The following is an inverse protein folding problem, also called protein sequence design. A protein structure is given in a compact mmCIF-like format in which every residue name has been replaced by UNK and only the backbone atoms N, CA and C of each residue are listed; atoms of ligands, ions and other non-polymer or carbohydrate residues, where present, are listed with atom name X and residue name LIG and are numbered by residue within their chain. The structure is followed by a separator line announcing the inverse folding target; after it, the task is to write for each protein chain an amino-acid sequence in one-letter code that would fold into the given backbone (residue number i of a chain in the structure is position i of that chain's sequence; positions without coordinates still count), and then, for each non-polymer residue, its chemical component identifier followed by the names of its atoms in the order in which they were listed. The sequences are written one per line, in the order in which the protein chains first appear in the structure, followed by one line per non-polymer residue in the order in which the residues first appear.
data_IF_786856924783
#
_entry.id   IF_786856924783
#
_cell.length_a   1.000
_cell.length_b   1.000
_cell.length_c   1.000
_cell.angle_alpha   90.00
_cell.angle_beta   90.00
_cell.angle_gamma   90.00
#
_symmetry.space_group_name_H-M   'P 1'
#
loop_
_entity.id
_entity.type
_entity.pdbx_description
1 polymer ?
#
# COMPACT_ATOMS: atom_id res chain seq x y z
N UNK A 1 -63.02 34.33 -19.11
CA UNK A 1 -61.51 34.62 -19.34
C UNK A 1 -60.71 33.92 -17.91
N UNK A 2 -60.63 32.39 -17.93
CA UNK A 2 -60.17 31.62 -17.14
C UNK A 2 -58.60 31.38 -17.02
N UNK A 3 -58.18 32.25 -15.89
CA UNK A 3 -56.47 32.17 -15.94
C UNK A 3 -55.75 31.22 -16.14
N UNK A 4 -56.03 29.89 -16.49
CA UNK A 4 -55.26 28.97 -16.43
C UNK A 4 -53.46 29.25 -15.65
N UNK A 5 -53.28 29.89 -14.64
CA UNK A 5 -51.99 29.77 -14.35
C UNK A 5 -51.27 28.08 -14.43
N UNK A 6 -50.32 27.70 -15.44
CA UNK A 6 -49.85 26.52 -16.07
C UNK A 6 -48.52 26.68 -14.57
N UNK A 7 -49.06 25.63 -13.51
CA UNK A 7 -48.19 26.32 -12.48
C UNK A 7 -46.57 25.08 -13.13
N UNK A 8 -45.52 26.03 -13.49
CA UNK A 8 -44.67 25.04 -14.01
C UNK A 8 -44.16 23.74 -13.14
N UNK A 9 -43.92 22.46 -13.33
CA UNK A 9 -43.55 21.71 -12.50
C UNK A 9 -42.53 21.97 -12.30
N UNK A 10 -42.48 22.08 -9.98
CA UNK A 10 -41.54 22.26 -9.22
C UNK A 10 -40.60 21.10 -9.93
N UNK A 11 -39.55 21.42 -10.09
CA UNK A 11 -38.05 20.60 -10.60
C UNK A 11 -37.88 19.95 -9.11
N UNK A 12 -38.18 18.66 -9.32
CA UNK A 12 -37.77 17.87 -7.90
C UNK A 12 -36.57 18.13 -7.90
N UNK A 13 -36.28 19.13 -6.76
CA UNK A 13 -34.79 19.10 -6.48
C UNK A 13 -34.26 17.86 -5.14
N UNK A 14 -32.97 17.34 -5.37
CA UNK A 14 -32.64 16.33 -4.49
C UNK A 14 -32.39 17.52 -3.16
N UNK A 15 -32.84 16.88 -1.99
CA UNK A 15 -32.87 17.70 -0.71
C UNK A 15 -31.23 17.68 0.19
N UNK A 16 -30.68 18.65 0.63
CA UNK A 16 -29.66 19.29 0.86
C UNK A 16 -28.90 17.86 1.28
N UNK A 17 -29.95 17.28 2.56
CA UNK A 17 -29.39 15.97 2.92
C UNK A 17 -29.09 15.16 2.30
N UNK A 18 -29.81 14.87 1.68
CA UNK A 18 -29.74 13.77 0.55
C UNK A 18 -28.57 14.06 -0.45
N UNK A 19 -28.05 15.10 -0.87
CA UNK A 19 -26.85 15.93 -1.34
C UNK A 19 -25.64 15.45 -0.71
N UNK A 20 -25.55 15.36 1.14
CA UNK A 20 -24.69 15.74 1.62
C UNK A 20 -24.18 13.88 1.77
N UNK A 21 -25.19 13.27 1.96
CA UNK A 21 -25.20 11.59 2.19
C UNK A 21 -24.20 11.61 1.24
N UNK A 22 -24.83 11.60 -0.56
CA UNK A 22 -23.81 11.47 -1.42
C UNK A 22 -22.56 11.44 -1.31
N UNK A 23 -22.40 12.74 -1.16
CA UNK A 23 -20.97 13.72 -0.87
C UNK A 23 -20.25 12.31 -0.04
N UNK A 24 -20.99 12.02 1.08
CA UNK A 24 -20.17 11.46 2.17
C UNK A 24 -19.70 10.12 1.85
N UNK A 25 -20.62 9.64 0.56
CA UNK A 25 -19.97 7.94 -0.18
C UNK A 25 -19.46 8.27 -1.31
N UNK A 26 -19.25 9.37 -1.99
CA UNK A 26 -19.10 9.89 -3.40
C UNK A 26 -17.32 9.48 -2.97
N UNK A 27 -17.14 11.15 -1.91
CA UNK A 27 -15.99 10.93 -1.77
C UNK A 27 -14.54 10.54 -1.21
N UNK A 28 -15.08 9.16 -0.32
CA UNK A 28 -14.23 8.03 -0.16
C UNK A 28 -14.11 7.25 -1.27
N UNK A 29 -15.22 6.75 -1.46
CA UNK A 29 -14.92 6.07 -2.75
C UNK A 29 -13.96 6.15 -3.91
N UNK A 30 -14.31 7.50 -4.37
CA UNK A 30 -13.07 8.50 -5.12
C UNK A 30 -11.72 8.42 -4.38
N UNK A 31 -11.35 8.34 -3.31
CA UNK A 31 -10.05 8.09 -2.88
C UNK A 31 -9.24 7.24 -2.68
N UNK A 32 -10.91 6.56 -2.52
CA UNK A 32 -9.81 4.79 -2.55
C UNK A 32 -9.75 3.98 -3.67
N UNK A 33 -10.70 4.27 -4.53
CA UNK A 33 -10.60 4.43 -6.35
C UNK A 33 -9.14 5.10 -6.79
N UNK A 34 -8.41 6.08 -6.64
CA UNK A 34 -6.90 6.53 -6.75
C UNK A 34 -6.43 6.04 -6.50
N UNK A 35 -6.45 5.88 -4.82
CA UNK A 35 -5.16 4.79 -4.32
C UNK A 35 -5.30 3.47 -4.64
N UNK A 36 -6.29 3.01 -4.71
CA UNK A 36 -6.28 1.43 -5.32
C UNK A 36 -5.91 1.45 -6.27
N UNK A 37 -6.25 2.74 -7.74
CA UNK A 37 -5.77 2.03 -8.72
C UNK A 37 -4.30 1.90 -9.06
N UNK A 38 -3.84 2.89 -8.33
CA UNK A 38 -2.13 3.22 -7.98
C UNK A 38 -1.26 2.33 -7.10
N UNK A 39 -1.88 1.76 -6.55
CA UNK A 39 -1.69 0.23 -5.49
C UNK A 39 -1.24 -0.83 -6.18
N UNK A 40 -2.31 -1.00 -6.98
CA UNK A 40 -2.84 -2.47 -7.80
C UNK A 40 -1.44 -2.32 -8.44
N UNK A 41 -0.84 -1.72 -9.07
CA UNK A 41 0.38 -2.03 -10.35
C UNK A 41 1.61 -1.53 -9.06
N UNK A 42 1.87 -1.08 -8.01
CA UNK A 42 2.83 -0.80 -7.77
C UNK A 42 2.95 -1.88 -6.86
N UNK A 43 2.05 -2.57 -5.92
CA UNK A 43 2.92 -3.97 -5.23
C UNK A 43 2.52 -4.89 -5.58
N UNK A 44 1.36 -5.15 -6.61
CA UNK A 44 0.83 -6.84 -6.91
C UNK A 44 1.63 -6.84 -8.08
N UNK A 45 1.65 -8.57 -8.38
CA UNK A 45 2.66 -9.04 -9.01
C UNK A 45 1.44 -9.42 -10.05
N UNK A 46 0.29 -9.88 -10.13
CA UNK A 46 -0.54 -10.71 -10.16
C UNK A 46 -1.80 -9.94 -10.38
N UNK A 47 -2.45 -9.97 -11.40
CA UNK A 47 -4.16 -8.93 -11.19
C UNK A 47 -5.39 -9.46 -9.93
N UNK A 48 -5.15 -10.63 -9.82
CA UNK A 48 -6.59 -11.14 -9.13
C UNK A 48 -6.44 -10.58 -7.48
N UNK A 49 -4.92 -10.76 -7.27
CA UNK A 49 -5.14 -10.73 -5.79
C UNK A 49 -4.87 -9.17 -5.11
N UNK A 50 -4.28 -8.40 -5.89
CA UNK A 50 -4.50 -7.74 -6.65
C UNK A 50 -5.81 -6.41 -6.26
N UNK A 51 -6.36 -7.03 -7.23
CA UNK A 51 -8.05 -6.62 -7.42
C UNK A 51 -8.89 -6.53 -6.02
N UNK A 52 -8.71 -7.72 -4.98
CA UNK A 52 -9.07 -7.71 -4.08
C UNK A 52 -9.07 -7.15 -3.07
N UNK A 53 -7.98 -6.31 -2.95
CA UNK A 53 -6.96 -5.53 -1.72
C UNK A 53 -7.03 -4.43 -2.07
N UNK A 54 -7.41 -3.90 -3.27
CA UNK A 54 -6.86 -2.39 -3.55
C UNK A 54 -8.13 -2.00 -4.30
N UNK A 55 -8.84 -2.25 -4.81
CA UNK A 55 -9.96 -2.28 -5.63
C UNK A 55 -11.24 -2.31 -5.16
N UNK A 56 -11.39 -3.28 -4.02
CA UNK A 56 -12.87 -3.39 -3.01
C UNK A 56 -13.07 -2.44 -2.08
N UNK A 57 -12.18 -1.34 -1.64
CA UNK A 57 -12.64 -0.40 -0.59
C UNK A 57 -13.33 0.45 -1.36
N UNK A 58 -13.59 0.73 -2.18
CA UNK A 58 -14.20 1.60 -3.01
C UNK A 58 -15.88 1.80 -3.42
N UNK A 59 -15.99 -0.04 -3.52
CA UNK A 59 -17.11 -0.67 -3.56
C UNK A 59 -18.01 -0.54 -2.54
N UNK A 60 -17.96 -0.33 -1.15
CA UNK A 60 -18.77 -0.50 -0.15
C UNK A 60 -19.44 0.77 -0.15
N UNK A 61 -18.84 2.14 -0.29
CA UNK A 61 -18.84 3.06 -0.27
C UNK A 61 -20.15 3.96 -1.16
N UNK A 62 -19.58 3.45 -2.62
CA UNK A 62 -19.95 3.38 -3.74
C UNK A 62 -22.04 2.53 -3.49
N UNK A 63 -22.13 1.56 -3.05
CA UNK A 63 -23.12 0.26 -2.67
C UNK A 63 -24.02 1.37 -1.89
N UNK A 64 -22.94 1.54 -0.85
CA UNK A 64 -23.70 2.70 0.51
C UNK A 64 -24.71 3.71 -0.33
N UNK A 65 -24.00 4.62 -1.13
CA UNK A 65 -25.01 5.54 -1.54
C UNK A 65 -26.02 5.23 -2.65
N UNK A 66 -25.60 4.42 -3.42
CA UNK A 66 -26.80 3.81 -4.55
C UNK A 66 -28.05 3.13 -3.74
N UNK A 67 -27.78 2.23 -2.52
CA UNK A 67 -28.73 1.70 -2.01
C UNK A 67 -29.25 2.91 -1.55
N UNK A 68 -28.54 3.71 -0.15
CA UNK A 68 -28.88 5.25 -0.38
C UNK A 68 -30.02 5.99 -0.61
N UNK A 69 -29.87 6.01 -2.29
CA UNK A 69 -30.70 6.29 -2.62
C UNK A 69 -31.57 6.31 -3.19
N UNK A 70 -31.69 4.77 -3.51
CA UNK A 70 -32.81 4.02 -3.72
C UNK A 70 -34.20 3.07 -2.75
N UNK A 71 -33.46 3.00 -1.86
CA UNK A 71 -34.10 2.06 -0.93
C UNK A 71 -33.43 2.48 0.80
N UNK A 72 -33.35 3.84 1.24
CA UNK A 72 -32.91 4.54 2.39
C UNK A 72 -33.28 3.63 3.56
N UNK A 73 -34.92 2.79 3.52
CA UNK A 73 -34.95 2.13 4.48
C UNK A 73 -34.48 0.42 4.77
N UNK A 74 -34.32 0.20 3.50
CA UNK A 74 -33.04 -1.12 3.67
C UNK A 74 -31.34 -0.65 3.99
N UNK A 75 -31.36 0.56 3.51
CA UNK A 75 -29.94 0.83 4.30
C UNK A 75 -29.79 1.00 5.77
N UNK A 76 -31.06 1.46 6.04
CA UNK A 76 -31.04 1.50 7.97
C UNK A 76 -31.51 0.41 7.86
N UNK A 77 -31.90 -0.52 7.74
CA UNK A 77 -31.85 -2.01 8.32
C UNK A 77 -30.48 -2.52 8.14
N UNK A 78 -29.91 -2.53 7.03
CA UNK A 78 -28.77 -2.89 6.85
C UNK A 78 -27.73 -2.51 7.32
N UNK A 79 -27.37 -1.51 7.85
CA UNK A 79 -26.38 -0.30 8.58
C UNK A 79 -26.76 -0.48 9.51
N UNK A 80 -27.41 -0.62 10.57
CA UNK A 80 -27.78 -0.55 12.25
C UNK A 80 -27.45 -1.64 13.00
N UNK A 81 -27.45 -3.45 12.09
CA UNK A 81 -26.78 -4.21 12.43
C UNK A 81 -25.24 -3.94 12.82
N UNK A 82 -24.77 -3.81 11.13
CA UNK A 82 -23.29 -3.46 11.07
C UNK A 82 -22.69 -2.60 11.93
N UNK A 83 -23.18 -1.27 12.24
CA UNK A 83 -22.58 -0.62 13.19
C UNK A 83 -23.06 -1.31 14.75
N UNK A 84 -23.97 -2.63 15.14
CA UNK A 84 -23.81 -2.98 16.04
C UNK A 84 -22.61 -3.63 16.04
N UNK A 85 -21.98 -4.44 15.52
CA UNK A 85 -20.93 -5.20 15.33
C UNK A 85 -19.81 -4.95 15.08
N UNK A 86 -19.54 -3.18 14.69
CA UNK A 86 -18.52 -2.75 14.53
C UNK A 86 -17.99 -2.06 15.84
N UNK A 87 -19.27 -1.52 16.54
CA UNK A 87 -19.51 -1.17 17.56
C UNK A 87 -18.87 -2.30 18.92
N UNK A 88 -18.82 -3.44 18.71
CA UNK A 88 -18.59 -4.54 19.40
C UNK A 88 -17.20 -4.54 19.91
N UNK A 89 -16.84 -5.13 18.06
CA UNK A 89 -15.16 -4.81 17.91
C UNK A 89 -14.62 -3.74 18.41
N UNK A 90 -15.14 -2.83 18.39
CA UNK A 90 -14.40 -1.30 18.64
C UNK A 90 -13.89 -1.48 20.31
N UNK A 91 -15.37 -2.05 21.31
CA UNK A 91 -15.24 -1.84 22.39
C UNK A 91 -14.10 -3.06 23.08
N UNK A 92 -14.49 -4.46 22.39
CA UNK A 92 -13.30 -5.27 22.28
C UNK A 92 -12.27 -4.83 22.01
N UNK A 93 -11.95 -4.09 21.38
CA UNK A 93 -10.11 -4.01 21.00
C UNK A 93 -9.74 -3.54 21.79
N UNK A 94 -10.48 -1.95 22.11
CA UNK A 94 -10.23 -0.96 23.03
C UNK A 94 -9.89 -2.16 24.51
N UNK A 95 -11.09 -2.87 24.93
CA UNK A 95 -10.44 -3.73 26.36
C UNK A 95 -9.66 -4.59 26.43
N UNK A 96 -8.92 -5.01 25.22
CA UNK A 96 -7.80 -5.79 24.94
C UNK A 96 -6.23 -4.97 25.37
N UNK A 97 -6.75 -3.78 24.29
CA UNK A 97 -5.31 -2.81 23.83
C UNK A 97 -4.96 -2.21 24.97
N UNK A 98 -6.17 -1.37 25.13
CA UNK A 98 -6.26 -0.05 26.39
C UNK A 98 -5.97 0.99 24.86
N UNK A 99 -6.16 1.20 24.19
CA UNK A 99 -5.34 1.74 23.14
C UNK A 99 -6.68 3.10 22.54
N UNK A 100 -6.45 4.12 23.05
CA UNK A 100 -7.71 5.09 22.90
C UNK A 100 -7.26 5.95 21.16
N UNK A 101 -6.53 5.62 20.57
CA UNK A 101 -6.04 5.76 19.26
C UNK A 101 -7.14 4.95 18.54
N UNK A 102 -6.04 3.59 18.74
CA UNK A 102 -7.50 2.86 18.03
C UNK A 102 -9.36 3.12 18.27
N UNK A 103 -9.28 3.36 19.19
CA UNK A 103 -10.94 3.55 19.92
C UNK A 103 -11.78 4.90 18.73
N UNK A 104 -10.76 6.17 18.76
CA UNK A 104 -11.35 7.27 18.42
C UNK A 104 -11.07 6.93 16.65
N UNK A 105 -10.17 6.57 16.35
CA UNK A 105 -10.01 5.65 15.15
C UNK A 105 -11.37 5.48 14.34
N UNK A 106 -11.37 4.11 15.18
CA UNK A 106 -12.76 3.65 14.71
C UNK A 106 -14.32 3.85 14.75
N UNK A 107 -14.44 4.92 15.40
CA UNK A 107 -15.22 6.16 15.80
C UNK A 107 -15.47 6.76 15.06
N UNK A 108 -14.67 7.48 14.53
CA UNK A 108 -14.61 8.83 13.49
C UNK A 108 -14.58 8.07 12.03
N UNK A 109 -13.69 7.17 11.99
CA UNK A 109 -13.10 6.93 10.45
C UNK A 109 -14.72 6.22 10.17
N UNK A 110 -15.05 5.13 11.33
CA UNK A 110 -15.85 4.30 10.74
C UNK A 110 -17.55 4.24 10.50
N UNK A 111 -17.55 4.76 12.34
CA UNK A 111 -18.88 4.31 13.04
C UNK A 111 -20.05 5.54 12.52
N UNK A 112 -19.05 7.07 12.89
CA UNK A 112 -19.49 8.02 12.80
C UNK A 112 -20.24 8.26 11.21
N UNK A 113 -19.49 8.24 10.41
CA UNK A 113 -19.88 8.50 8.96
C UNK A 113 -20.89 7.52 8.41
N UNK A 114 -20.41 5.85 9.16
CA UNK A 114 -21.97 5.04 8.25
C UNK A 114 -23.63 5.13 9.49
N UNK A 115 -23.23 6.38 10.93
CA UNK A 115 -24.63 6.63 11.34
C UNK A 115 -24.96 7.87 10.96
N UNK A 116 -24.06 8.76 9.83
CA UNK A 116 -24.53 10.15 9.26
C UNK A 116 -24.62 9.99 7.96
N UNK A 117 -24.59 8.94 7.29
CA UNK A 117 -24.83 8.41 6.00
C UNK A 117 -26.40 8.33 6.37
N UNK A 118 -26.61 7.19 7.26
CA UNK A 118 -27.99 6.19 7.62
C UNK A 118 -28.93 7.23 7.66
N UNK A 119 -28.86 8.40 8.84
CA UNK A 119 -29.34 9.29 8.97
C UNK A 119 -29.54 10.22 8.42
N UNK A 120 -28.88 10.56 7.22
CA UNK A 120 -28.99 12.08 6.54
C UNK A 120 -29.80 11.33 5.33
N UNK A 121 -29.64 9.92 4.80
CA UNK A 121 -31.17 9.47 4.02
C UNK A 121 -32.20 9.16 3.99
N UNK A 122 -32.26 8.53 5.37
CA UNK A 122 -33.44 8.58 6.28
C UNK A 122 -34.37 9.95 6.16
N UNK A 123 -33.56 10.88 6.42
CA UNK A 123 -34.17 12.50 6.61
C UNK A 123 -34.04 12.79 5.24
N UNK A 124 -33.18 12.42 4.77
CA UNK A 124 -33.57 13.34 3.90
C UNK A 124 -34.75 12.67 2.20
N UNK A 125 -35.34 11.92 2.86
CA UNK A 125 -36.68 11.13 2.33
C UNK A 125 -38.29 11.96 2.27
N UNK A 126 -37.95 13.09 1.22
CA UNK A 126 -39.25 14.08 1.03
C UNK A 126 -40.39 12.75 1.07
N UNK A 127 -41.68 13.14 1.42
CA UNK A 127 -43.00 12.68 1.25
C UNK A 127 -43.14 12.29 -0.24
N UNK A 128 -42.56 11.47 -0.97
CA UNK A 128 -42.56 11.07 -2.30
C UNK A 128 -43.71 10.21 -2.10
N UNK A 129 -44.82 10.55 -2.85
CA UNK A 129 -46.17 10.17 -3.04
C UNK A 129 -45.40 8.34 -3.72
N UNK A 130 -46.18 7.06 -2.97
CA UNK A 130 -46.05 6.07 -3.10
C UNK A 130 -45.90 6.00 -4.93
N UNK A 131 -44.90 5.40 -5.23
CA UNK A 131 -45.09 5.25 -6.69
C UNK A 131 -45.21 3.59 -7.23
N UNK A 132 -46.29 3.08 -7.86
CA UNK A 132 -46.74 1.62 -7.82
C UNK A 132 -46.29 0.75 -8.51
N UNK A 133 -44.82 1.35 -9.18
CA UNK A 133 -44.04 0.28 -9.71
C UNK A 133 -42.49 0.61 -9.08
N UNK A 134 -41.65 -0.45 -8.79
CA UNK A 134 -40.32 0.02 -8.15
C UNK A 134 -39.67 0.20 -9.88
N UNK A 135 -40.17 0.18 -11.18
CA UNK A 135 -39.46 0.42 -11.93
C UNK A 135 -39.45 2.07 -11.97
N UNK A 136 -40.74 2.86 -11.67
CA UNK A 136 -41.18 4.18 -11.34
C UNK A 136 -40.51 4.91 -10.71
N UNK A 137 -39.52 4.26 -9.55
CA UNK A 137 -38.89 4.48 -8.16
C UNK A 137 -37.74 4.51 -8.69
N UNK A 138 -37.08 3.88 -9.52
CA UNK A 138 -36.19 3.49 -10.29
C UNK A 138 -35.38 4.73 -11.01
N UNK A 139 -36.45 5.00 -12.17
CA UNK A 139 -36.69 5.81 -13.08
C UNK A 139 -36.48 7.34 -12.90
N UNK A 140 -36.83 7.57 -11.51
CA UNK A 140 -36.93 9.10 -11.26
C UNK A 140 -35.53 9.72 -12.08
N UNK A 141 -35.81 10.74 -12.94
CA UNK A 141 -34.32 11.75 -13.63
C UNK A 141 -33.28 11.84 -12.12
N UNK A 142 -33.50 12.51 -11.09
CA UNK A 142 -32.52 13.22 -10.17
C UNK A 142 -32.08 11.91 -9.41
N UNK A 143 -32.63 10.88 -8.92
CA UNK A 143 -32.22 10.09 -8.30
C UNK A 143 -31.33 9.05 -8.96
N UNK A 144 -31.68 8.57 -10.40
CA UNK A 144 -30.54 7.81 -11.12
C UNK A 144 -29.45 8.61 -11.69
N UNK A 145 -29.28 9.81 -11.64
CA UNK A 145 -28.42 10.85 -12.29
C UNK A 145 -27.49 10.71 -10.68
N UNK A 146 -28.03 10.92 -9.86
CA UNK A 146 -27.22 10.77 -8.80
C UNK A 146 -26.43 9.45 -8.35
N UNK A 147 -27.58 8.36 -8.37
CA UNK A 147 -26.52 7.01 -8.51
C UNK A 147 -26.09 6.50 -9.49
N UNK A 148 -25.86 6.99 -10.71
CA UNK A 148 -25.08 6.65 -11.76
C UNK A 148 -23.63 7.69 -11.82
N UNK A 149 -23.83 9.14 -10.94
CA UNK A 149 -23.08 9.49 -10.41
C UNK A 149 -21.73 8.94 -9.55
N UNK A 150 -22.49 8.96 -8.64
CA UNK A 150 -21.72 8.13 -7.21
C UNK A 150 -21.18 6.46 -7.54
N UNK A 151 -21.08 5.87 -8.95
CA UNK A 151 -20.90 4.52 -9.17
C UNK A 151 -19.82 4.77 -10.35
N UNK A 152 -20.03 6.15 -11.43
CA UNK A 152 -19.90 6.31 -12.34
C UNK A 152 -18.06 7.25 -11.92
N UNK A 153 -18.27 8.05 -11.18
CA UNK A 153 -17.45 9.05 -10.86
C UNK A 153 -15.93 8.22 -10.13
N UNK A 154 -15.57 7.26 -9.15
CA UNK A 154 -15.35 6.18 -8.76
C UNK A 154 -14.62 5.51 -9.66
N UNK A 155 -15.74 4.65 -10.38
CA UNK A 155 -14.97 3.80 -11.69
C UNK A 155 -14.32 4.75 -12.46
N UNK A 156 -14.60 5.70 -13.30
CA UNK A 156 -14.31 6.62 -14.46
C UNK A 156 -12.91 7.23 -13.80
N UNK A 157 -12.36 7.06 -12.17
CA UNK A 157 -10.88 7.76 -12.15
C UNK A 157 -10.42 6.42 -11.56
N UNK A 158 -10.71 5.22 -10.98
CA UNK A 158 -9.86 4.22 -10.86
C UNK A 158 -9.70 3.59 -12.15
N UNK A 159 -10.29 3.35 -13.49
CA UNK A 159 -10.08 3.26 -14.49
C UNK A 159 -8.60 4.19 -15.37
N UNK A 160 -8.79 5.54 -15.12
CA UNK A 160 -7.85 6.25 -15.62
C UNK A 160 -6.73 6.26 -14.66
N UNK A 161 -6.92 6.35 -13.63
CA UNK A 161 -5.39 5.88 -13.00
C UNK A 161 -4.90 4.09 -13.41
N UNK A 162 -5.62 3.16 -13.22
CA UNK A 162 -5.14 2.46 -13.20
C UNK A 162 -4.91 2.00 -14.45
N UNK A 163 -5.10 2.53 -15.82
CA UNK A 163 -4.81 2.98 -17.80
C UNK A 163 -3.06 3.18 -17.26
N UNK A 164 -3.27 4.57 -16.44
CA UNK A 164 -1.78 4.94 -16.19
C UNK A 164 -1.14 4.03 -15.91
N UNK A 165 -0.87 3.24 -14.59
CA UNK A 165 -0.20 2.49 -14.29
C UNK A 165 0.29 0.78 -14.94
N UNK A 166 -0.99 0.73 -15.90
CA UNK A 166 -1.31 -0.63 -16.32
C UNK A 166 0.03 -0.34 -17.38
N UNK A 167 0.06 0.36 -18.53
CA UNK A 167 1.03 1.55 -18.90
C UNK A 167 2.45 0.45 -18.70
N UNK A 168 2.79 0.97 -17.52
CA UNK A 168 4.28 0.92 -16.92
C UNK A 168 4.36 -0.75 -16.59
N UNK A 169 3.31 -1.24 -15.81
CA UNK A 169 3.06 -2.64 -15.85
C UNK A 169 3.26 -4.20 -17.09
N UNK A 170 3.11 -3.49 -17.91
CA UNK A 170 3.05 -4.29 -19.23
C UNK A 170 4.08 -4.04 -20.05
N UNK A 171 4.86 -3.66 -19.48
CA UNK A 171 6.12 -3.06 -20.18
C UNK A 171 7.17 -3.60 -19.45
N UNK A 172 6.85 -4.14 -18.32
CA UNK A 172 7.81 -5.03 -17.55
C UNK A 172 8.59 -5.76 -17.97
N UNK A 173 10.25 -6.48 -18.40
CA UNK A 173 10.28 -7.48 -18.79
C UNK A 173 10.63 -8.52 -17.70
N UNK A 174 10.21 -9.94 -18.20
CA UNK A 174 10.47 -11.10 -17.45
C UNK A 174 11.24 -12.22 -18.50
N UNK A 175 12.80 -12.32 -18.24
CA UNK A 175 13.58 -13.24 -18.81
C UNK A 175 13.15 -14.64 -17.98
N UNK A 176 12.75 -14.65 -17.13
CA UNK A 176 12.72 -16.27 -16.45
C UNK A 176 14.05 -16.64 -15.63
N UNK A 177 14.56 -16.06 -15.69
CA UNK A 177 16.38 -17.08 -15.38
C UNK A 177 16.19 -15.86 -13.51
N UNK A 178 16.34 -16.97 -12.56
CA UNK A 178 16.75 -16.28 -11.17
C UNK A 178 18.00 -16.78 -10.65
N UNK A 179 19.23 -16.92 -11.27
CA UNK A 179 20.16 -17.38 -11.08
C UNK A 179 21.15 -16.46 -10.72
N UNK A 180 22.13 -16.26 -10.65
CA UNK A 180 23.50 -15.08 -10.01
C UNK A 180 23.12 -14.22 -11.75
N UNK A 181 23.40 -13.15 -11.43
CA UNK A 181 23.49 -11.45 -12.42
C UNK A 181 24.53 -10.78 -12.24
N UNK A 182 25.31 -10.72 -13.20
CA UNK A 182 26.17 -9.70 -13.52
C UNK A 182 25.37 -8.49 -13.64
N UNK A 183 25.47 -7.51 -13.32
CA UNK A 183 25.00 -5.71 -13.96
C UNK A 183 25.73 -4.84 -13.74
N UNK A 184 26.11 -4.13 -14.98
CA UNK A 184 27.01 -3.55 -15.36
C UNK A 184 26.89 -2.09 -16.24
N UNK A 185 27.09 -0.83 -15.40
CA UNK A 185 26.68 0.15 -16.29
C UNK A 185 26.49 1.66 -14.85
N UNK A 186 26.68 2.36 -15.50
CA UNK A 186 26.59 3.97 -14.42
C UNK A 186 27.64 3.31 -13.75
N UNK A 187 29.26 3.11 -13.67
CA UNK A 187 30.28 3.16 -13.02
C UNK A 187 30.08 2.15 -11.74
N UNK A 188 29.02 0.97 -11.71
CA UNK A 188 29.20 -0.05 -11.28
C UNK A 188 29.08 -1.67 -11.82
N UNK A 189 30.09 -2.66 -11.15
CA UNK A 189 29.88 -3.42 -11.99
C UNK A 189 29.82 -4.43 -10.69
N UNK A 190 28.56 -5.55 -11.21
CA UNK A 190 27.84 -6.30 -9.90
C UNK A 190 27.53 -7.33 -9.93
N UNK A 191 28.03 -8.65 -9.40
CA UNK A 191 27.51 -10.06 -9.44
C UNK A 191 26.14 -9.94 -8.19
N UNK A 192 24.75 -10.07 -8.94
CA UNK A 192 24.17 -10.41 -7.77
C UNK A 192 23.56 -11.50 -7.30
N UNK A 193 23.13 -11.91 -6.29
CA UNK A 193 22.75 -13.00 -5.69
C UNK A 193 21.59 -14.08 -6.44
N UNK A 194 21.57 -15.26 -6.52
CA UNK A 194 20.80 -16.42 -7.55
C UNK A 194 19.68 -16.11 -6.33
N UNK A 195 18.19 -16.41 -6.60
CA UNK A 195 17.19 -16.65 -5.64
C UNK A 195 17.46 -17.51 -4.72
N UNK A 196 16.63 -17.60 -3.86
CA UNK A 196 17.18 -18.11 -2.48
C UNK A 196 17.68 -17.05 -1.14
N UNK A 197 18.26 -17.39 -0.63
CA UNK A 197 18.65 -16.83 0.74
C UNK A 197 19.31 -15.12 0.43
N UNK A 198 19.64 -14.61 -0.58
CA UNK A 198 20.26 -13.71 -1.00
C UNK A 198 19.59 -12.95 -1.74
N UNK A 199 19.01 -13.58 -2.19
CA UNK A 199 17.26 -12.86 -2.67
C UNK A 199 15.92 -13.71 -2.41
N UNK A 200 15.39 -13.34 -1.23
CA UNK A 200 14.52 -14.13 -0.68
C UNK A 200 12.95 -13.86 -1.19
N UNK A 201 12.10 -14.83 -1.58
CA UNK A 201 10.63 -15.11 -2.11
C UNK A 201 9.91 -14.35 -1.49
N UNK A 202 9.89 -14.19 0.07
CA UNK A 202 9.06 -13.21 1.32
C UNK A 202 9.83 -12.52 1.43
N UNK A 203 9.50 -11.05 1.65
CA UNK A 203 10.02 -10.04 2.29
C UNK A 203 9.49 -10.11 3.82
N UNK A 204 9.56 -9.04 4.41
CA UNK A 204 9.12 -8.84 5.54
C UNK A 204 10.05 -9.04 7.11
N UNK A 205 11.48 -8.76 6.70
CA UNK A 205 12.39 -8.75 7.34
C UNK A 205 12.80 -7.39 7.57
N UNK A 206 12.68 -7.05 8.76
CA UNK A 206 13.25 -5.88 9.39
C UNK A 206 14.64 -5.13 8.74
N UNK A 207 14.71 -3.92 9.05
CA UNK A 207 16.70 -3.89 8.26
C UNK A 207 17.43 -4.35 9.72
N UNK A 208 16.77 -4.35 10.81
CA UNK A 208 17.25 -4.74 12.09
C UNK A 208 17.94 -6.15 12.08
N UNK A 209 17.07 -7.08 11.61
CA UNK A 209 16.92 -8.43 11.62
C UNK A 209 18.04 -8.95 10.00
N UNK A 210 18.00 -8.47 9.18
CA UNK A 210 19.43 -8.44 8.13
C UNK A 210 20.73 -7.75 9.11
N UNK A 211 20.73 -6.63 9.45
CA UNK A 211 21.79 -5.73 9.80
C UNK A 211 22.58 -7.28 11.22
N UNK A 212 21.62 -7.74 12.11
CA UNK A 212 22.00 -8.70 12.95
C UNK A 212 22.05 -9.76 13.10
N UNK A 213 21.78 -10.23 11.52
CA UNK A 213 21.60 -11.70 11.39
C UNK A 213 22.96 -12.98 12.24
N UNK A 214 24.03 -12.51 12.18
CA UNK A 214 24.91 -13.04 12.67
C UNK A 214 25.43 -12.86 13.89
N UNK A 215 24.50 -11.85 15.05
CA UNK A 215 24.88 -12.23 15.99
C UNK A 215 24.41 -13.57 16.81
N UNK A 216 24.64 -14.20 17.63
CA UNK A 216 24.42 -15.13 18.54
C UNK A 216 22.71 -14.73 19.08
N UNK A 217 21.73 -15.47 19.09
CA UNK A 217 22.00 -16.77 18.36
C UNK A 217 21.89 -16.07 16.72
N UNK A 218 22.45 -16.76 16.16
CA UNK A 218 22.87 -16.88 14.51
C UNK A 218 21.13 -17.04 13.85
N UNK A 219 20.89 -15.93 12.57
CA UNK A 219 19.56 -15.87 12.05
C UNK A 219 18.68 -14.54 12.07
N UNK A 220 17.72 -14.83 11.84
CA UNK A 220 16.50 -13.74 12.49
C UNK A 220 15.88 -13.33 13.83
N UNK A 221 16.00 -14.60 14.84
CA UNK A 221 14.92 -14.60 15.68
C UNK A 221 15.07 -13.51 16.49
N UNK A 222 14.08 -12.89 17.17
CA UNK A 222 14.71 -11.86 18.52
C UNK A 222 15.38 -10.81 18.18
N UNK A 223 15.73 -10.49 16.63
CA UNK A 223 16.41 -9.29 16.47
C UNK A 223 15.47 -7.75 15.60
N UNK A 224 14.38 -8.25 15.69
CA UNK A 224 13.28 -7.39 15.05
C UNK A 224 13.55 -5.79 15.93
N UNK A 225 13.65 -5.87 17.43
CA UNK A 225 13.45 -4.52 17.68
C UNK A 225 14.99 -4.24 18.11
N UNK A 226 16.34 -5.06 17.57
CA UNK A 226 17.89 -4.76 17.65
C UNK A 226 17.90 -5.39 18.30
N UNK A 227 19.69 -4.93 19.14
CA UNK A 227 20.29 -5.80 20.02
C UNK A 227 20.12 -6.19 21.06
N UNK A 228 18.86 -5.51 22.17
CA UNK A 228 18.89 -5.36 23.27
C UNK A 228 17.32 -5.48 23.22
N UNK A 229 16.38 -5.85 22.24
CA UNK A 229 14.94 -5.81 22.01
C UNK A 229 14.35 -4.59 21.76
N UNK A 230 14.97 -3.37 22.49
CA UNK A 230 14.58 -1.73 22.72
C UNK A 230 14.51 -1.04 21.72
N UNK A 231 14.40 -1.24 20.28
CA UNK A 231 14.75 -0.53 19.22
C UNK A 231 13.38 -0.40 18.92
N UNK A 232 12.78 0.57 18.92
CA UNK A 232 10.90 1.61 18.46
C UNK A 232 10.60 0.82 19.57
N UNK A 233 11.01 0.34 21.08
CA UNK A 233 9.92 0.31 22.22
C UNK A 233 9.46 1.48 23.49
N UNK A 234 10.48 2.32 22.73
CA UNK A 234 10.30 3.85 23.78
C UNK A 234 8.82 4.06 24.13
N UNK A 235 8.19 3.78 25.28
CA UNK A 235 6.82 4.16 25.68
C UNK A 235 6.89 5.94 25.31
N UNK A 236 7.36 6.36 25.60
CA UNK A 236 7.41 7.80 25.41
C UNK A 236 8.08 8.49 24.45
N UNK A 237 7.79 9.12 23.04
CA UNK A 237 7.91 9.75 22.67
C UNK A 237 9.51 10.32 22.37
N UNK A 238 9.73 10.96 23.13
CA UNK A 238 10.92 12.13 23.74
C UNK A 238 12.49 11.51 23.94
N UNK A 239 12.49 10.53 24.27
CA UNK A 239 13.63 9.94 24.99
C UNK A 239 13.81 8.38 24.36
N UNK A 240 14.45 7.78 23.61
CA UNK A 240 15.05 6.47 23.86
C UNK A 240 14.70 5.61 22.60
N UNK A 241 13.94 6.57 21.08
CA UNK A 241 13.98 6.02 20.29
C UNK A 241 15.13 5.16 19.47
N UNK A 242 16.21 5.84 20.01
CA UNK A 242 17.89 5.09 19.32
C UNK A 242 18.43 3.96 19.90
N UNK A 243 18.11 4.08 20.99
CA UNK A 243 19.17 2.82 21.70
C UNK A 243 18.66 1.18 21.17
N UNK A 244 19.89 0.66 21.07
CA UNK A 244 19.64 -0.17 20.76
C UNK A 244 19.17 -1.12 19.39
N UNK A 245 19.03 0.27 18.07
CA UNK A 245 18.89 -0.16 16.87
C UNK A 245 20.55 -0.77 16.58
N UNK A 246 19.84 -1.95 15.46
CA UNK A 246 21.65 -1.84 14.07
C UNK A 246 21.61 -0.65 13.96
N UNK A 247 22.99 -0.66 13.72
CA UNK A 247 24.08 0.59 13.20
C UNK A 247 24.69 -0.29 11.94
N UNK A 248 25.11 0.64 10.65
CA UNK A 248 25.75 0.66 9.79
C UNK A 248 27.21 -0.28 10.07
N UNK A 249 27.63 -0.21 11.29
CA UNK A 249 28.74 -1.26 11.37
C UNK A 249 28.96 -2.59 11.97
N UNK A 250 26.95 -2.56 12.57
CA UNK A 250 26.63 -3.88 12.17
C UNK A 250 26.46 -4.40 11.24
N UNK A 251 25.36 -3.94 10.19
CA UNK A 251 25.64 -4.19 8.84
C UNK A 251 26.39 -4.73 8.17
N UNK A 252 27.89 -4.06 7.96
CA UNK A 252 29.16 -4.18 7.93
C UNK A 252 29.67 -5.88 8.45
N UNK A 253 29.48 -6.04 9.51
CA UNK A 253 30.05 -7.22 10.19
C UNK A 253 29.10 -8.34 10.46
N UNK A 254 27.95 -8.37 10.26
CA UNK A 254 26.78 -8.96 10.68
C UNK A 254 25.67 -9.58 10.11
N UNK A 255 25.83 -9.08 8.48
CA UNK A 255 24.62 -9.12 7.89
C UNK A 255 24.63 -10.68 7.33
N UNK A 256 23.21 -10.83 6.71
CA UNK A 256 22.80 -12.26 6.21
C UNK A 256 23.92 -12.29 5.34
N UNK A 257 23.98 -11.37 4.28
CA UNK A 257 24.59 -11.71 2.94
C UNK A 257 25.96 -12.43 3.51
N UNK A 258 26.83 -12.15 4.60
CA UNK A 258 28.12 -13.36 5.20
C UNK A 258 27.89 -14.02 4.88
N UNK A 259 26.93 -14.56 5.20
CA UNK A 259 26.56 -16.20 5.38
C UNK A 259 26.25 -16.81 4.19
N UNK A 260 26.11 -16.60 2.72
CA UNK A 260 25.64 -16.65 1.86
C UNK A 260 26.89 -17.70 1.37
N UNK A 261 26.79 -19.55 0.74
CA UNK A 261 27.24 -19.67 0.16
C UNK A 261 27.96 -19.42 -1.31
N UNK A 262 28.81 -20.29 -2.10
CA UNK A 262 29.02 -19.23 -3.29
C UNK A 262 28.11 -19.08 -4.43
N UNK A 263 27.32 -19.98 -4.64
CA UNK A 263 26.20 -19.64 -5.13
C UNK A 263 25.38 -18.77 -5.14
N UNK A 264 24.87 -18.53 -3.49
CA UNK A 264 24.02 -17.53 -3.21
C UNK A 264 22.61 -18.11 -2.77
N UNK A 265 22.58 -19.14 -2.82
CA UNK A 265 20.93 -20.13 -2.33
C UNK A 265 21.08 -20.57 -1.61
N UNK A 266 21.90 -20.66 -0.69
CA UNK A 266 21.86 -20.85 0.46
C UNK A 266 22.41 -20.24 1.99
N UNK A 267 22.06 -20.23 3.13
CA UNK A 267 22.74 -19.87 4.34
C UNK A 267 23.47 -20.82 4.78
N UNK A 268 25.23 -20.78 5.39
CA UNK A 268 25.65 -21.14 6.12
C UNK A 268 25.89 -21.16 7.43
N UNK A 269 26.35 -21.99 8.52
CA UNK A 269 26.59 -21.94 9.46
C UNK A 269 27.42 -20.99 9.93
N UNK A 270 28.36 -20.97 9.21
CA UNK A 270 29.36 -20.04 9.66
C UNK A 270 29.68 -18.79 8.34
N UNK A 271 30.30 -17.71 9.06
CA UNK A 271 30.18 -16.52 7.56
C UNK A 271 31.64 -17.12 6.53
N UNK A 272 30.77 -16.66 5.21
CA UNK A 272 31.91 -17.24 3.97
C UNK A 272 32.25 -15.88 3.89
N UNK A 273 31.79 -14.73 3.91
CA UNK A 273 32.36 -13.35 3.44
C UNK A 273 32.55 -13.41 1.80
N UNK A 274 31.44 -13.89 1.09
CA UNK A 274 31.81 -13.71 -0.01
C UNK A 274 30.84 -12.83 -0.99
N UNK A 275 29.50 -12.48 0.15
CA UNK A 275 28.88 -11.47 -0.42
C UNK A 275 28.75 -10.68 0.81
N UNK A 276 27.85 -9.39 0.16
CA UNK A 276 28.43 -8.49 1.05
C UNK A 276 26.59 -7.48 0.71
N UNK A 277 26.24 -6.62 1.74
CA UNK A 277 24.93 -5.73 1.25
C UNK A 277 25.33 -5.01 -0.24
N UNK A 278 24.48 -4.87 -0.56
CA UNK A 278 25.12 -3.65 -1.37
C UNK A 278 24.62 -2.00 -0.52
N UNK A 279 25.49 -1.09 -0.75
CA UNK A 279 25.00 0.38 -0.65
C UNK A 279 24.01 1.17 -1.31
N UNK A 280 23.40 1.79 -0.97
CA UNK A 280 22.20 2.79 -1.40
C UNK A 280 22.63 3.25 -3.17
N UNK A 281 23.68 3.61 -3.30
CA UNK A 281 24.19 3.95 -4.81
C UNK A 281 24.28 3.19 -5.36
N UNK A 282 24.98 1.84 -5.05
CA UNK A 282 25.20 0.79 -6.12
C UNK A 282 23.62 0.07 -6.28
N UNK A 283 22.74 0.14 -5.56
CA UNK A 283 21.07 -0.16 -5.67
C UNK A 283 20.62 1.26 -7.17
N UNK A 284 20.74 2.17 -6.68
CA UNK A 284 20.25 3.04 -7.60
C UNK A 284 20.81 2.87 -8.97
N UNK A 285 22.33 2.68 -9.05
CA UNK A 285 22.77 2.69 -10.25
C UNK A 285 22.80 1.49 -10.71
N UNK A 286 22.25 0.29 -10.20
CA UNK A 286 22.09 -0.95 -10.66
C UNK A 286 20.22 -1.19 -11.37
N UNK A 287 19.64 -0.12 -11.28
CA UNK A 287 18.53 0.31 -11.75
C UNK A 287 18.61 0.08 -13.09
N UNK A 288 17.53 -0.78 -13.54
CA UNK A 288 17.53 -1.11 -15.25
C UNK A 288 15.97 -0.99 -15.59
N UNK A 289 16.23 -0.45 -17.56
CA UNK A 289 15.00 -0.47 -17.92
C UNK A 289 15.29 -1.35 -19.23
N UNK A 290 14.51 -2.87 -19.45
CA UNK A 290 14.74 -3.58 -20.30
C UNK A 290 15.71 -4.67 -20.71
N UNK A 291 16.22 -4.64 -19.30
CA UNK A 291 17.62 -5.74 -19.43
C UNK A 291 19.01 -4.65 -19.31
N UNK A 292 18.31 -3.13 -19.99
CA UNK A 292 19.84 -2.35 -19.61
C UNK A 292 19.75 -1.95 -18.57
N UNK A 293 20.93 -1.21 -18.31
CA UNK A 293 20.88 -0.18 -17.47
C UNK A 293 19.93 1.08 -17.25
N UNK A 294 19.52 1.45 -16.11
CA UNK A 294 18.45 2.82 -16.42
C UNK A 294 19.64 4.06 -16.44
N UNK A 295 20.77 4.15 -16.23
CA UNK A 295 21.20 5.42 -16.28
C UNK A 295 21.47 6.45 -15.10
N UNK A 296 20.76 5.31 -13.78
CA UNK A 296 20.19 5.98 -11.98
C UNK A 296 21.20 6.48 -11.51
N UNK A 297 21.46 7.74 -10.80
CA UNK A 297 22.20 8.26 -10.28
C UNK A 297 22.03 8.82 -9.06
N UNK A 298 22.43 8.19 -7.28
CA UNK A 298 22.11 8.54 -6.12
C UNK A 298 22.87 10.23 -6.21
N UNK A 299 21.58 11.11 -5.68
CA UNK A 299 21.99 12.18 -4.95
C UNK A 299 22.76 12.46 -3.90
N UNK A 300 22.16 11.66 -2.68
CA UNK A 300 22.50 11.47 -1.60
C UNK A 300 21.03 11.77 -0.12
N UNK A 301 19.48 12.24 -1.45
CA UNK A 301 18.81 12.56 -0.81
C UNK A 301 17.33 11.68 -1.50
N UNK A 302 16.17 11.58 -0.16
CA UNK A 302 15.12 10.94 -0.17
C UNK A 302 14.45 11.50 -1.34
N UNK A 303 13.93 10.64 -2.43
CA UNK A 303 12.81 10.96 -3.38
C UNK A 303 13.37 10.40 -4.55
N UNK A 304 12.79 10.72 -5.38
CA UNK A 304 13.06 10.40 -7.35
C UNK A 304 14.38 10.56 -7.49
N UNK A 305 14.81 9.89 -8.07
CA UNK A 305 16.52 10.27 -8.44
C UNK A 305 16.42 10.30 -9.88
N UNK A 306 17.64 10.87 -10.69
CA UNK A 306 17.52 11.42 -11.45
C UNK A 306 17.85 9.83 -12.50
N UNK A 307 17.46 9.83 -14.06
CA UNK A 307 17.94 8.62 -14.47
C UNK A 307 17.67 8.76 -15.94
N UNK A 308 18.36 8.29 -17.03
CA UNK A 308 18.19 8.09 -18.12
C UNK A 308 17.49 7.89 -18.73
N UNK A 309 16.74 6.88 -18.16
CA UNK A 309 15.11 6.37 -18.52
C UNK A 309 15.13 5.84 -17.62
N UNK A 310 13.49 5.81 -17.16
CA UNK A 310 12.74 5.14 -16.09
C UNK A 310 12.86 4.08 -15.84
N UNK A 311 13.51 3.16 -15.18
CA UNK A 311 13.29 1.79 -14.52
C UNK A 311 12.18 1.34 -14.12
N UNK A 312 12.18 0.08 -13.96
CA UNK A 312 10.79 -0.69 -13.82
C UNK A 312 10.72 -1.74 -13.11
N UNK A 313 9.89 -2.19 -12.35
CA UNK A 313 10.27 -3.72 -11.33
C UNK A 313 10.38 -4.34 -12.35
N UNK A 314 11.44 -4.71 -12.60
CA UNK A 314 11.62 -5.82 -13.68
C UNK A 314 12.87 -7.00 -13.63
N UNK A 315 13.41 -7.95 -14.16
CA UNK A 315 14.37 -8.99 -14.31
C UNK A 315 15.66 -7.60 -14.83
N UNK A 316 16.89 -7.95 -14.21
CA UNK A 316 17.43 -8.93 -13.40
C UNK A 316 17.31 -8.70 -11.76
N UNK A 317 16.72 -7.70 -11.42
CA UNK A 317 16.79 -7.02 -10.13
C UNK A 317 15.85 -7.56 -9.18
N UNK A 318 14.33 -7.54 -10.10
CA UNK A 318 13.13 -7.79 -9.10
C UNK A 318 12.81 -9.02 -9.81
N UNK A 319 12.01 -9.77 -9.37
CA UNK A 319 11.29 -10.67 -9.96
C UNK A 319 9.15 -9.89 -10.19
N UNK A 320 8.97 -9.66 -11.22
CA UNK A 320 7.76 -9.02 -11.47
C UNK A 320 6.64 -9.39 -11.09
N UNK A 321 6.98 -10.77 -11.58
CA UNK A 321 5.20 -11.88 -10.96
C UNK A 321 4.76 -11.93 -9.19
N UNK A 322 6.08 -11.45 -8.40
CA UNK A 322 5.45 -11.99 -6.90
C UNK A 322 4.70 -10.71 -6.44
N UNK A 323 3.64 -10.83 -5.92
CA UNK A 323 2.31 -9.79 -5.16
C UNK A 323 3.15 -9.44 -4.13
N UNK A 324 3.55 -8.20 -3.66
CA UNK A 324 3.91 -8.06 -2.28
C UNK A 324 5.42 -8.27 -1.71
N UNK A 325 5.69 -8.96 -2.27
CA UNK A 325 7.03 -9.46 -1.58
C UNK A 325 8.44 -9.23 -2.98
N UNK A 326 8.84 -8.27 -2.26
CA UNK A 326 10.52 -7.54 -2.15
C UNK A 326 10.34 -7.03 -3.49
N UNK A 327 9.27 -5.79 -3.35
CA UNK A 327 8.83 -4.78 -4.14
C UNK A 327 10.37 -3.58 -3.43
N UNK A 328 10.68 -3.33 -2.70
CA UNK A 328 11.73 -2.14 -1.83
C UNK A 328 13.08 -3.17 -1.78
N UNK A 329 14.38 -2.69 -1.87
CA UNK A 329 15.43 -3.09 -1.34
C UNK A 329 16.38 -2.44 -0.80
N UNK A 330 16.47 -3.21 0.53
CA UNK A 330 17.55 -2.50 1.60
C UNK A 330 18.66 -1.88 1.11
N UNK A 331 19.12 -0.96 1.30
CA UNK A 331 20.52 -0.74 1.55
C UNK A 331 20.94 -0.06 2.82
N UNK A 332 21.98 0.96 3.10
CA UNK A 332 22.54 1.74 4.34
C UNK A 332 21.85 2.37 5.07
N UNK A 333 22.49 2.80 6.22
CA UNK A 333 21.42 3.00 7.09
C UNK A 333 21.67 4.74 6.44
N UNK A 334 20.41 5.35 6.86
CA UNK A 334 20.18 6.60 7.11
C UNK A 334 20.03 7.62 7.98
N UNK A 335 20.04 7.44 9.48
CA UNK A 335 20.14 7.39 10.85
C UNK A 335 19.85 6.50 11.35
N UNK A 336 20.40 7.14 12.84
CA UNK A 336 20.33 5.75 14.17
C UNK A 336 18.55 5.16 14.23
N UNK A 337 17.60 5.69 13.91
CA UNK A 337 16.36 4.74 13.69
C UNK A 337 16.00 4.08 12.37
N UNK A 338 16.48 5.13 11.36
CA UNK A 338 15.74 4.96 10.19
C UNK A 338 17.11 4.24 8.99
N UNK A 339 16.60 3.76 7.76
CA UNK A 339 17.56 3.00 7.14
C UNK A 339 16.93 3.32 5.68
N UNK A 340 17.74 3.32 4.54
CA UNK A 340 17.38 3.46 3.47
C UNK A 340 16.61 2.30 2.63
N UNK A 341 15.97 2.73 1.31
CA UNK A 341 15.26 1.62 0.38
C UNK A 341 15.15 2.19 -0.67
N UNK A 342 15.30 1.46 -1.53
CA UNK A 342 15.24 1.80 -3.06
C UNK A 342 13.99 0.80 -3.63
N UNK A 343 13.59 1.73 -4.43
CA UNK A 343 12.11 1.39 -5.16
C UNK A 343 12.71 1.69 -6.25
N UNK A 344 12.06 0.13 -7.47
CA UNK A 344 12.10 0.37 -8.76
C UNK A 344 12.05 1.27 -9.69
N UNK A 345 11.29 2.33 -9.17
CA UNK A 345 11.42 3.32 -10.14
C UNK A 345 12.28 4.40 -9.67
N UNK A 346 13.35 4.38 -8.90
CA UNK A 346 14.40 4.74 -8.52
C UNK A 346 14.00 5.75 -7.72
N UNK A 347 13.53 5.63 -6.43
CA UNK A 347 12.56 6.03 -5.72
C UNK A 347 13.27 5.73 -4.29
N UNK A 348 14.25 6.69 -3.63
CA UNK A 348 14.48 6.25 -2.45
C UNK A 348 13.95 7.12 -1.20
N UNK A 349 13.72 6.41 -0.21
CA UNK A 349 13.05 6.65 0.74
C UNK A 349 13.27 5.72 2.35
N UNK A 350 13.61 6.42 3.63
CA UNK A 350 14.05 6.29 5.10
C UNK A 350 12.57 5.59 5.47
N UNK A 351 13.18 3.96 5.82
CA UNK A 351 12.19 3.20 6.80
C UNK A 351 12.54 3.19 7.84
N UNK A 352 11.80 3.40 9.17
CA UNK A 352 12.18 2.93 10.31
C UNK A 352 12.86 1.41 10.65
N UNK A 353 14.17 1.19 11.27
CA UNK A 353 14.64 -0.49 11.40
C UNK A 353 14.14 -1.24 11.87
N UNK A 354 13.02 -1.11 12.59
CA UNK A 354 12.39 -1.87 13.05
C UNK A 354 11.25 -2.71 12.56
N UNK A 355 10.89 -1.70 11.42
CA UNK A 355 9.18 -2.25 10.72
C UNK A 355 9.75 -3.42 10.00
N UNK A 356 8.45 -4.32 10.10
CA UNK A 356 8.72 -5.34 9.30
C UNK A 356 7.41 -4.94 8.04
N UNK A 357 7.73 -4.90 6.52
CA UNK A 357 6.94 -5.26 5.74
C UNK A 357 7.24 -5.92 4.62
N UNK A 358 6.37 -6.75 4.06
CA UNK A 358 6.39 -7.76 3.49
C UNK A 358 7.19 -7.28 1.72
N UNK A 359 6.58 -6.03 1.59
CA UNK A 359 7.34 -5.46 0.63
C UNK A 359 8.41 -4.94 0.43
N UNK A 360 9.03 -5.03 1.44
CA UNK A 360 10.94 -4.85 1.67
C UNK A 360 11.13 -6.12 1.83
N UNK A 361 12.83 -6.12 1.49
CA UNK A 361 13.26 -7.25 1.17
C UNK A 361 14.91 -6.68 1.13
N UNK A 362 15.94 -7.19 0.74
CA UNK A 362 17.16 -7.12 0.75
C UNK A 362 17.49 -8.28 -0.29
N UNK A 363 18.81 -7.43 -1.13
CA UNK A 363 19.95 -8.46 -2.07
C UNK A 363 21.28 -8.61 -1.67
N UNK A 364 21.74 -9.60 -2.07
CA UNK A 364 23.21 -9.69 -1.78
C UNK A 364 24.18 -9.60 -3.03
N UNK A 365 25.02 -8.83 -3.14
CA UNK A 365 25.81 -8.74 -4.30
C UNK A 365 27.61 -9.08 -3.75
N UNK A 366 28.42 -8.89 -4.92
CA UNK A 366 30.03 -9.55 -4.65
C UNK A 366 30.47 -8.68 -6.15
N UNK A 367 31.62 -8.24 -5.78
CA UNK A 367 32.43 -7.94 -6.83
C UNK A 367 32.37 -9.43 -8.20
N UNK A 368 32.54 -8.89 -9.27
CA UNK A 368 32.58 -10.18 -9.92
C UNK A 368 33.78 -11.61 -9.46
#
# INVERSE_FOLDING_TARGET
MDERQGSRPRREAISWQTSAAVALCAIPAVFWAVWGGAELFHESGTWYAGMVQYVLPWVPFALLGVVGLLWARLLAVVTVPLIGVAAFYVVHGYLRTGSLSLLVGFIVVGLAPLIAVTVLFWRGRGPAPAPSSVLGRILRPPRCRAALGVLALPTVTFVAIAAVNYVDWAQRSDDGYRGQRLIEGNGVTLVWAARGPGWPEHGGRSWNEIALFGLPPVGFEGKEAGTDGLCGTGRDRAEGWEEGCATQADLLVHNVCLYLNEDGTALLNEAAGIWRMPTTDELVRSLTRKGANAGCAWNGKTGRQECTGRPLRETPLWDPTTNYDGVYLFGEEASSTGAYYVYAEATVQVLQKYQQARSHNYRCVREP
#
